data_IF_179339985820
#
_entry.id   IF_179339985820
#
_cell.length_a   1.000
_cell.length_b   1.000
_cell.length_c   1.000
_cell.angle_alpha   90.00
_cell.angle_beta   90.00
_cell.angle_gamma   90.00
#
_symmetry.space_group_name_H-M   'P 1'
#
loop_
_entity.id
_entity.type
_entity.pdbx_description
1 polymer ?
#
# COMPACT_ATOMS: atom_id res chain seq x y z
N UNK A 1 -9.32 -55.45 -6.94
CA UNK A 1 -8.91 -55.74 -5.48
C UNK A 1 -8.12 -54.63 -5.59
N UNK A 2 -8.14 -53.57 -4.04
CA UNK A 2 -8.29 -52.04 -4.78
C UNK A 2 -6.81 -50.99 -4.47
N UNK A 3 -7.04 -50.31 -5.34
CA UNK A 3 -6.15 -48.86 -5.28
C UNK A 3 -6.01 -48.77 -3.62
N UNK A 4 -4.61 -48.72 -3.27
CA UNK A 4 -3.89 -48.21 -2.29
C UNK A 4 -4.43 -46.85 -2.20
N UNK A 5 -5.23 -46.57 -1.32
CA UNK A 5 -5.38 -45.00 -0.98
C UNK A 5 -4.58 -44.74 0.46
N UNK A 6 -3.48 -43.94 0.07
CA UNK A 6 -2.25 -43.23 1.01
C UNK A 6 -2.90 -41.87 1.10
N UNK A 7 -4.25 -41.81 2.34
CA UNK A 7 -4.29 -40.67 3.37
C UNK A 7 -5.00 -39.92 2.48
N UNK A 8 -6.24 -40.19 3.10
CA UNK A 8 -7.05 -39.55 3.27
C UNK A 8 -6.54 -38.51 4.10
N UNK A 9 -7.03 -37.00 3.60
CA UNK A 9 -7.71 -36.12 4.97
C UNK A 9 -9.04 -36.10 4.89
N UNK A 10 -9.92 -36.56 5.83
CA UNK A 10 -11.36 -36.67 5.58
C UNK A 10 -11.80 -34.89 5.72
N UNK A 11 -12.38 -34.56 4.74
CA UNK A 11 -13.54 -33.91 5.44
C UNK A 11 -14.06 -34.54 6.58
N UNK A 12 -14.14 -34.24 7.80
CA UNK A 12 -13.84 -34.98 8.92
C UNK A 12 -15.10 -35.60 8.51
N UNK A 13 -15.92 -36.88 8.63
CA UNK A 13 -16.98 -37.06 8.08
C UNK A 13 -18.11 -37.28 8.45
N UNK A 14 -18.14 -35.92 9.53
CA UNK A 14 -19.73 -35.67 9.72
C UNK A 14 -19.93 -34.28 10.55
N UNK A 15 -18.92 -33.17 10.42
CA UNK A 15 -19.02 -32.30 11.43
C UNK A 15 -18.00 -32.06 12.48
N UNK A 16 -17.29 -31.42 12.36
CA UNK A 16 -16.65 -31.65 13.99
C UNK A 16 -15.07 -31.64 14.24
N UNK A 17 -14.22 -30.43 13.54
CA UNK A 17 -13.03 -30.76 14.16
C UNK A 17 -11.95 -29.49 13.20
N UNK A 18 -11.71 -27.98 13.63
CA UNK A 18 -10.74 -27.27 12.78
C UNK A 18 -9.93 -27.88 11.77
N UNK A 19 -10.89 -28.14 10.82
CA UNK A 19 -10.26 -28.14 9.40
C UNK A 19 -10.14 -26.92 8.52
N UNK A 20 -8.91 -26.03 9.12
CA UNK A 20 -8.34 -25.53 8.02
C UNK A 20 -8.17 -25.42 6.49
N UNK A 21 -9.34 -24.53 6.06
CA UNK A 21 -9.44 -24.69 4.59
C UNK A 21 -8.44 -23.74 4.17
N UNK A 22 -7.03 -24.37 3.34
CA UNK A 22 -6.14 -23.33 3.18
C UNK A 22 -6.62 -22.38 2.04
N UNK A 23 -6.84 -21.29 2.07
CA UNK A 23 -7.38 -20.03 1.56
C UNK A 23 -5.95 -20.51 0.34
N UNK A 24 -6.52 -20.60 -0.60
CA UNK A 24 -5.52 -21.08 -1.79
C UNK A 24 -5.59 -19.16 -2.22
N UNK A 25 -4.59 -18.37 -1.79
CA UNK A 25 -4.32 -16.88 -2.09
C UNK A 25 -4.71 -17.25 -3.75
N UNK A 26 -5.86 -16.85 -3.89
CA UNK A 26 -5.70 -17.35 -5.47
C UNK A 26 -5.27 -16.67 -6.78
N UNK A 27 -4.65 -17.67 -7.76
CA UNK A 27 -4.34 -17.00 -8.63
C UNK A 27 -3.35 -15.88 -8.77
N UNK A 28 -2.02 -15.48 -8.41
CA UNK A 28 -1.33 -14.29 -8.21
C UNK A 28 -2.36 -13.12 -9.21
N UNK A 29 -2.28 -12.20 -8.60
CA UNK A 29 -3.07 -10.76 -9.39
C UNK A 29 -2.11 -10.71 -10.43
N UNK A 30 -1.95 -10.26 -11.76
CA UNK A 30 -1.32 -9.54 -12.50
C UNK A 30 -0.37 -7.95 -11.74
N UNK A 31 -1.58 -7.80 -10.69
CA UNK A 31 -0.42 -6.34 -10.14
C UNK A 31 0.12 -6.77 -9.39
N UNK A 32 0.33 -8.12 -8.44
CA UNK A 32 1.82 -8.75 -7.58
C UNK A 32 2.19 -9.50 -8.87
N UNK A 33 2.05 -9.96 -9.56
CA UNK A 33 3.20 -11.08 -10.69
C UNK A 33 4.07 -9.54 -11.86
N UNK A 34 3.38 -8.07 -11.90
CA UNK A 34 4.35 -7.10 -12.43
C UNK A 34 4.94 -5.94 -10.92
N UNK A 35 4.44 -6.67 -9.46
CA UNK A 35 4.92 -5.90 -8.79
C UNK A 35 6.66 -5.55 -8.93
N UNK A 36 6.67 -4.31 -8.75
CA UNK A 36 8.59 -3.82 -8.54
C UNK A 36 8.65 -2.74 -7.23
N UNK A 37 8.98 -3.14 -6.55
CA UNK A 37 9.48 -2.79 -5.25
C UNK A 37 10.34 -1.43 -5.32
N UNK A 38 11.34 -1.75 -6.09
CA UNK A 38 12.75 -0.70 -6.18
C UNK A 38 11.59 0.23 -7.14
N UNK A 39 10.97 0.21 -8.23
CA UNK A 39 10.49 1.49 -8.58
C UNK A 39 9.56 2.49 -7.82
N UNK A 40 8.69 1.38 -7.43
CA UNK A 40 7.39 2.27 -6.33
C UNK A 40 8.81 2.86 -5.64
N UNK A 41 9.83 2.25 -4.83
CA UNK A 41 10.30 3.09 -3.65
C UNK A 41 11.14 3.87 -4.35
N UNK A 42 11.20 4.28 -5.31
CA UNK A 42 11.73 5.73 -6.13
C UNK A 42 10.95 6.56 -6.49
N UNK A 43 9.77 6.35 -7.24
CA UNK A 43 8.28 7.10 -7.50
C UNK A 43 7.85 7.66 -6.09
N UNK A 44 7.63 6.57 -5.14
CA UNK A 44 7.03 7.45 -3.83
C UNK A 44 8.86 8.37 -3.34
N UNK A 45 9.45 8.06 -3.56
CA UNK A 45 10.43 9.10 -3.01
C UNK A 45 10.80 10.25 -3.49
N UNK A 46 10.36 10.15 -5.08
CA UNK A 46 10.02 11.52 -6.19
C UNK A 46 9.30 12.34 -5.69
N UNK A 47 7.90 11.66 -5.41
CA UNK A 47 6.60 12.34 -4.81
C UNK A 47 7.12 13.04 -3.77
N UNK A 48 7.27 12.51 -2.38
CA UNK A 48 7.55 12.80 -1.25
C UNK A 48 8.66 14.22 -1.48
N UNK A 49 9.29 14.06 -2.52
CA UNK A 49 10.70 15.32 -2.80
C UNK A 49 9.68 16.19 -3.04
N UNK A 50 8.76 16.15 -3.96
CA UNK A 50 7.93 17.44 -4.66
C UNK A 50 7.03 18.16 -3.44
N UNK A 51 6.34 17.09 -3.03
CA UNK A 51 5.31 17.65 -1.92
C UNK A 51 6.44 18.03 -0.66
N UNK A 52 7.28 18.62 -0.44
CA UNK A 52 8.37 19.36 0.11
C UNK A 52 8.62 20.54 -0.42
N UNK A 53 9.24 20.19 -1.73
CA UNK A 53 9.20 21.82 -2.47
C UNK A 53 8.34 22.69 -2.64
N UNK A 54 7.33 21.94 -3.32
CA UNK A 54 5.62 22.86 -3.04
C UNK A 54 5.68 23.46 -1.38
N UNK A 55 5.61 22.77 -0.65
CA UNK A 55 5.76 23.22 1.19
C UNK A 55 6.50 24.27 1.16
N UNK A 56 7.71 24.73 0.62
CA UNK A 56 8.53 25.69 1.02
C UNK A 56 8.40 26.70 -0.37
N UNK A 57 7.51 26.47 -0.97
CA UNK A 57 7.07 27.52 -2.05
C UNK A 57 6.18 28.52 -1.64
N UNK A 58 4.97 27.05 -0.65
CA UNK A 58 3.91 27.85 0.07
C UNK A 58 4.38 29.11 1.03
N UNK A 59 5.24 28.20 1.95
CA UNK A 59 6.09 28.87 3.14
C UNK A 59 6.36 30.37 2.36
N UNK A 60 7.10 30.48 1.56
CA UNK A 60 7.75 31.55 1.14
C UNK A 60 6.74 32.81 0.53
N UNK A 61 5.43 32.46 0.29
CA UNK A 61 4.25 33.19 -0.22
C UNK A 61 3.07 33.75 0.90
N UNK A 62 3.39 32.67 1.51
CA UNK A 62 2.48 32.89 2.82
C UNK A 62 3.44 33.84 3.94
N UNK A 63 4.76 33.89 3.86
CA UNK A 63 5.65 35.16 4.89
C UNK A 63 5.50 36.45 4.02
N UNK A 64 5.86 36.25 2.50
CA UNK A 64 5.41 37.29 1.87
C UNK A 64 4.32 38.34 1.95
N UNK A 65 2.88 37.19 1.77
CA UNK A 65 2.17 37.94 1.56
C UNK A 65 1.73 38.71 3.56
N UNK A 66 2.24 37.78 4.35
CA UNK A 66 1.55 38.59 6.07
C UNK A 66 3.16 39.69 5.68
N UNK A 67 4.07 40.32 5.50
CA UNK A 67 4.85 41.17 5.35
C UNK A 67 4.26 42.08 5.06
N UNK A 68 3.23 42.10 3.36
CA UNK A 68 2.73 42.79 2.45
C UNK A 68 1.61 43.15 3.47
N UNK A 69 0.67 42.58 3.91
CA UNK A 69 -0.35 43.25 5.26
C UNK A 69 0.35 43.38 5.88
N UNK A 70 1.45 43.60 6.72
CA UNK A 70 1.62 44.37 7.97
C UNK A 70 2.31 45.88 7.38
N UNK A 71 2.74 45.94 6.15
CA UNK A 71 3.43 47.47 5.62
C UNK A 71 1.51 48.08 5.53
N UNK A 72 0.64 47.64 5.05
CA UNK A 72 -0.30 47.83 4.45
C UNK A 72 -1.19 48.18 5.98
N UNK A 73 -0.77 47.80 6.91
CA UNK A 73 -1.35 48.14 8.20
C UNK A 73 -0.70 49.27 9.14
N UNK A 74 0.51 49.52 8.71
CA UNK A 74 1.52 50.74 9.28
C UNK A 74 1.67 51.91 8.45
N UNK A 75 0.78 52.22 7.48
CA UNK A 75 0.84 53.45 6.55
C UNK A 75 -0.54 53.92 6.58
#
# INVERSE_FOLDING_TARGET
TPQSTMQETPYRLTYGGDAMIPVEVGETSHRCKVFNSEQNAQELAADLGLVDELRDEAQIHEEACKLRASLMELG
#
